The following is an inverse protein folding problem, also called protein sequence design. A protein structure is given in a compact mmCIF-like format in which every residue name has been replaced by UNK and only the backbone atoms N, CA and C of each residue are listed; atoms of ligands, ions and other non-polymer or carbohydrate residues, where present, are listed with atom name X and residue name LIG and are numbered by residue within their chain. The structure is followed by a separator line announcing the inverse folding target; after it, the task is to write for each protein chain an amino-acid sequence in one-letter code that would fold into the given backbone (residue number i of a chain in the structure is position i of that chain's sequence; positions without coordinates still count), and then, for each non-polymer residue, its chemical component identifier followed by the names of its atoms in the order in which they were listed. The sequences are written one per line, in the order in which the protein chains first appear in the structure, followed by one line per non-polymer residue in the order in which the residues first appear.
data_IF_582095631816
#
_entry.id   IF_582095631816
#
_cell.length_a   1.000
_cell.length_b   1.000
_cell.length_c   1.000
_cell.angle_alpha   90.00
_cell.angle_beta   90.00
_cell.angle_gamma   90.00
#
_symmetry.space_group_name_H-M   'P 1'
#
loop_
_entity.id
_entity.type
_entity.pdbx_description
1 polymer ?
#
# COMPACT_ATOMS: atom_id res chain seq x y z
N UNK A 1 -54.34 -64.28 -29.15
CA UNK A 1 -53.64 -64.36 -27.53
C UNK A 1 -53.01 -62.99 -27.99
N UNK A 2 -52.99 -61.60 -28.00
CA UNK A 2 -51.86 -60.76 -28.72
C UNK A 2 -51.10 -60.02 -27.36
N UNK A 3 -49.40 -60.12 -27.06
CA UNK A 3 -49.14 -59.53 -25.47
C UNK A 3 -48.92 -58.40 -26.16
N UNK A 4 -49.09 -57.22 -26.10
CA UNK A 4 -48.33 -55.91 -26.38
C UNK A 4 -47.45 -55.36 -25.18
N UNK A 5 -46.47 -55.33 -25.30
CA UNK A 5 -45.03 -54.82 -25.02
C UNK A 5 -45.07 -53.63 -24.30
N UNK A 6 -45.25 -52.83 -23.45
CA UNK A 6 -45.05 -51.99 -23.04
C UNK A 6 -43.49 -51.01 -22.76
N UNK A 7 -43.34 -50.30 -23.56
CA UNK A 7 -41.68 -50.08 -23.69
C UNK A 7 -41.50 -48.52 -22.50
N UNK A 8 -41.53 -48.47 -21.40
CA UNK A 8 -41.53 -47.61 -20.44
C UNK A 8 -39.58 -46.84 -20.59
N UNK A 9 -40.15 -45.72 -21.27
CA UNK A 9 -38.98 -44.81 -21.72
C UNK A 9 -38.70 -44.04 -20.18
N UNK A 10 -37.46 -44.28 -19.31
CA UNK A 10 -37.30 -43.50 -18.43
C UNK A 10 -36.37 -42.41 -18.76
N UNK A 11 -36.86 -41.12 -18.58
CA UNK A 11 -36.30 -39.90 -19.02
C UNK A 11 -35.41 -39.52 -17.96
N UNK A 12 -33.67 -39.79 -17.48
CA UNK A 12 -32.51 -39.37 -16.65
C UNK A 12 -32.92 -38.01 -17.11
N UNK A 13 -33.31 -36.98 -16.18
CA UNK A 13 -33.12 -35.75 -16.29
C UNK A 13 -31.85 -35.53 -15.04
N UNK A 14 -30.83 -35.22 -15.89
CA UNK A 14 -29.36 -35.06 -15.33
C UNK A 14 -29.32 -33.41 -15.37
N UNK A 15 -29.56 -33.32 -13.99
CA UNK A 15 -29.59 -31.74 -13.42
C UNK A 15 -28.10 -31.52 -13.28
N UNK A 16 -27.58 -30.61 -14.13
CA UNK A 16 -26.35 -30.28 -14.18
C UNK A 16 -25.96 -29.04 -13.51
N UNK A 17 -25.92 -28.96 -12.11
CA UNK A 17 -25.58 -27.89 -10.86
C UNK A 17 -23.89 -26.96 -11.55
N UNK A 18 -24.55 -26.63 -12.04
CA UNK A 18 -23.13 -25.44 -12.68
C UNK A 18 -22.54 -24.56 -11.57
N UNK A 19 -21.62 -25.41 -10.87
CA UNK A 19 -21.37 -24.14 -9.54
C UNK A 19 -20.04 -23.17 -10.19
N UNK A 20 -21.29 -22.56 -10.73
CA UNK A 20 -20.21 -20.88 -10.98
C UNK A 20 -19.53 -20.26 -9.74
N UNK A 21 -18.16 -20.88 -9.73
CA UNK A 21 -16.89 -20.50 -8.98
C UNK A 21 -17.23 -18.82 -9.10
N UNK A 22 -17.50 -17.97 -8.61
CA UNK A 22 -17.39 -16.49 -8.54
C UNK A 22 -15.76 -16.83 -8.05
N UNK A 23 -14.59 -16.13 -9.38
CA UNK A 23 -13.91 -16.18 -8.82
C UNK A 23 -13.77 -14.63 -8.93
N UNK A 24 -13.59 -13.82 -7.40
CA UNK A 24 -12.96 -12.61 -7.23
C UNK A 24 -11.85 -12.24 -7.98
N UNK A 25 -12.48 -11.74 -8.57
CA UNK A 25 -10.97 -11.10 -9.13
C UNK A 25 -10.51 -10.42 -8.32
N UNK A 26 -9.19 -10.07 -7.76
CA UNK A 26 -8.53 -9.38 -7.16
C UNK A 26 -8.72 -7.99 -7.74
N UNK A 27 -8.43 -7.03 -7.01
CA UNK A 27 -8.07 -5.53 -7.52
C UNK A 27 -6.43 -5.65 -8.24
N UNK A 28 -6.23 -4.47 -9.10
CA UNK A 28 -4.98 -4.28 -9.75
C UNK A 28 -3.67 -4.16 -8.25
N UNK A 29 -4.53 -3.57 -7.37
CA UNK A 29 -3.73 -3.37 -6.35
C UNK A 29 -3.02 -4.87 -5.42
N UNK A 30 -4.32 -5.72 -5.43
CA UNK A 30 -3.92 -7.00 -4.66
C UNK A 30 -3.05 -8.00 -5.61
N UNK A 31 -3.23 -7.79 -7.15
CA UNK A 31 -2.71 -8.69 -7.77
C UNK A 31 -1.03 -7.94 -7.49
N UNK A 32 -0.77 -6.81 -7.31
CA UNK A 32 0.23 -6.40 -7.11
C UNK A 32 0.85 -6.50 -6.03
N UNK A 33 0.42 -6.24 -4.96
CA UNK A 33 0.76 -6.84 -3.83
C UNK A 33 1.72 -8.46 -3.35
N UNK A 34 0.34 -9.51 -4.59
CA UNK A 34 0.98 -10.72 -4.56
C UNK A 34 1.97 -10.89 -5.08
N UNK A 35 2.20 -10.29 -6.26
CA UNK A 35 3.72 -10.70 -7.52
C UNK A 35 4.60 -10.02 -6.11
N UNK A 36 4.43 -8.90 -4.98
CA UNK A 36 5.37 -8.53 -4.29
C UNK A 36 6.36 -9.82 -3.18
N UNK A 37 4.90 -10.37 -2.78
CA UNK A 37 4.90 -11.84 -1.52
C UNK A 37 5.52 -12.57 -2.07
N UNK A 38 4.94 -13.10 -3.61
CA UNK A 38 5.91 -14.09 -4.30
C UNK A 38 7.26 -13.95 -4.42
N UNK A 39 7.45 -13.02 -5.02
CA UNK A 39 8.53 -12.69 -4.51
C UNK A 39 9.88 -12.51 -3.87
N UNK A 40 9.13 -11.58 -2.52
CA UNK A 40 9.71 -12.18 -1.44
C UNK A 40 10.06 -13.58 -0.89
N UNK A 41 9.03 -14.13 -1.02
CA UNK A 41 9.14 -15.49 -0.74
C UNK A 41 10.32 -16.17 -1.74
N UNK A 42 10.31 -16.21 -3.06
CA UNK A 42 11.42 -16.65 -3.62
C UNK A 42 13.03 -15.94 -3.12
N UNK A 43 12.90 -14.92 -2.52
CA UNK A 43 13.88 -14.28 -2.31
C UNK A 43 14.97 -14.92 -1.03
N UNK A 44 13.48 -15.06 0.00
CA UNK A 44 13.64 -15.37 1.60
C UNK A 44 14.14 -17.39 0.88
N UNK A 45 13.82 -17.80 0.30
CA UNK A 45 14.27 -19.25 -0.66
C UNK A 45 14.98 -19.63 -0.77
N UNK A 46 15.72 -18.24 -1.47
CA UNK A 46 17.27 -18.13 -2.58
C UNK A 46 16.77 -19.10 -3.72
N UNK A 47 15.23 -19.05 -4.03
CA UNK A 47 15.29 -19.30 -5.51
C UNK A 47 14.65 -18.29 -6.64
N UNK A 48 15.82 -17.75 -7.11
CA UNK A 48 15.39 -16.02 -7.84
C UNK A 48 14.81 -16.64 -9.24
N UNK A 49 13.87 -15.65 -9.34
CA UNK A 49 13.50 -15.70 -11.02
C UNK A 49 14.55 -15.32 -11.74
N UNK A 50 14.99 -16.04 -13.07
CA UNK A 50 15.14 -15.36 -13.92
C UNK A 50 14.72 -14.27 -14.81
N UNK A 51 15.62 -13.21 -14.67
CA UNK A 51 15.40 -12.22 -15.51
C UNK A 51 16.20 -11.16 -16.23
N UNK A 52 15.26 -10.60 -17.36
CA UNK A 52 16.77 -9.90 -18.38
C UNK A 52 17.03 -8.64 -17.66
N UNK A 53 18.01 -8.34 -17.51
CA UNK A 53 18.46 -7.31 -16.80
C UNK A 53 19.62 -6.57 -18.11
N UNK A 54 19.87 -7.40 -19.31
CA UNK A 54 20.39 -7.00 -20.49
C UNK A 54 20.04 -5.71 -21.53
N UNK A 55 20.63 -5.95 -22.54
CA UNK A 55 20.02 -4.76 -23.69
C UNK A 55 19.27 -5.67 -23.91
N UNK A 56 17.94 -6.19 -24.19
CA UNK A 56 17.03 -6.70 -24.91
C UNK A 56 15.70 -5.83 -24.27
N UNK A 57 15.90 -6.03 -22.47
CA UNK A 57 14.91 -5.26 -21.25
C UNK A 57 15.46 -4.11 -21.33
N UNK A 58 16.55 -3.38 -21.62
CA UNK A 58 16.98 -1.74 -21.71
C UNK A 58 16.29 -1.20 -22.83
N UNK A 59 16.43 -1.94 -24.28
CA UNK A 59 16.02 -1.38 -25.08
C UNK A 59 14.43 -1.34 -25.79
N UNK A 60 13.75 -2.62 -24.96
CA UNK A 60 11.86 -2.63 -24.67
C UNK A 60 11.64 -1.57 -23.86
N UNK A 61 12.34 -1.48 -22.91
CA UNK A 61 11.31 -0.14 -21.69
C UNK A 61 11.84 1.20 -22.13
N UNK A 62 12.76 1.29 -23.07
CA UNK A 62 13.32 2.45 -23.76
C UNK A 62 11.84 2.55 -24.87
N UNK A 63 11.90 1.87 -25.33
CA UNK A 63 10.92 2.68 -26.58
C UNK A 63 9.29 2.37 -26.04
N UNK A 64 9.15 1.10 -25.03
CA UNK A 64 8.06 1.15 -24.33
C UNK A 64 7.56 2.30 -23.21
N UNK A 65 8.63 2.80 -22.59
CA UNK A 65 8.44 3.83 -21.29
C UNK A 65 8.55 2.49 -20.24
N UNK A 66 7.43 3.08 -19.33
CA UNK A 66 8.28 2.55 -17.77
C UNK A 66 6.51 2.06 -17.59
N UNK A 67 6.06 0.75 -17.12
CA UNK A 67 5.15 0.11 -16.71
C UNK A 67 5.20 -0.65 -15.01
N UNK A 68 6.26 0.08 -14.07
CA UNK A 68 6.03 -0.62 -13.29
C UNK A 68 4.56 -1.04 -12.16
N UNK A 69 4.21 -2.39 -11.19
CA UNK A 69 3.20 -2.69 -11.16
C UNK A 69 3.24 -2.26 -9.60
N UNK A 70 3.69 -1.60 -8.92
CA UNK A 70 4.19 -0.88 -7.82
C UNK A 70 4.58 0.18 -7.27
N UNK A 71 4.31 0.85 -6.59
CA UNK A 71 5.09 2.11 -5.62
C UNK A 71 5.59 2.16 -4.74
N UNK A 72 6.84 2.14 -3.93
CA UNK A 72 7.61 1.39 -2.76
C UNK A 72 7.91 2.62 -2.04
N UNK A 73 7.74 3.00 -1.02
CA UNK A 73 9.00 4.11 -0.36
C UNK A 73 9.35 3.32 0.79
N UNK A 74 10.66 3.58 0.65
CA UNK A 74 11.54 2.55 1.68
C UNK A 74 12.43 3.20 2.11
N UNK A 75 13.53 1.99 2.86
CA UNK A 75 14.67 3.36 3.71
C UNK A 75 15.61 3.38 2.79
N UNK A 76 16.79 4.20 2.81
CA UNK A 76 18.23 4.04 2.09
C UNK A 76 18.85 3.43 2.54
N UNK A 77 18.70 2.61 3.28
CA UNK A 77 19.79 1.70 3.92
C UNK A 77 20.12 0.76 2.88
N UNK A 78 21.53 0.14 2.80
CA UNK A 78 22.25 -1.09 1.81
C UNK A 78 21.75 -2.09 1.54
N UNK A 79 21.15 -2.64 3.00
CA UNK A 79 20.22 -4.11 3.05
C UNK A 79 19.47 -4.17 2.55
N UNK A 80 18.52 -2.90 2.47
CA UNK A 80 16.88 -2.56 2.21
C UNK A 80 16.77 -2.46 0.48
N UNK A 81 17.65 -3.68 -0.32
CA UNK A 81 17.51 -3.17 -1.89
C UNK A 81 16.00 -3.79 -2.22
N UNK A 82 15.06 -2.94 -2.91
CA UNK A 82 13.74 -3.48 -2.89
C UNK A 82 13.61 -4.39 -4.17
N UNK A 83 13.86 -4.13 -4.93
CA UNK A 83 14.21 -4.87 -6.02
C UNK A 83 14.83 -6.24 -6.16
N UNK A 84 15.56 -6.20 -4.63
CA UNK A 84 16.25 -7.68 -4.53
C UNK A 84 15.40 -8.39 -3.59
N UNK A 85 15.09 -7.86 -2.39
CA UNK A 85 13.80 -8.24 -1.35
C UNK A 85 12.80 -8.90 -2.31
N UNK A 86 11.98 -8.24 -3.49
CA UNK A 86 11.00 -8.91 -3.82
C UNK A 86 11.24 -9.34 -5.34
N UNK A 87 12.54 -9.73 -5.45
CA UNK A 87 12.41 -10.34 -6.27
C UNK A 87 12.49 -9.92 -7.43
N UNK A 88 12.25 -8.60 -7.51
CA UNK A 88 11.79 -8.07 -9.25
C UNK A 88 12.76 -7.69 -10.25
N UNK A 89 12.69 -7.33 -11.40
CA UNK A 89 13.75 -7.25 -12.51
C UNK A 89 13.46 -5.81 -13.00
N UNK A 90 14.00 -5.08 -14.29
CA UNK A 90 14.67 -4.05 -14.80
C UNK A 90 12.78 -3.19 -14.92
N UNK A 91 12.43 -2.30 -14.06
CA UNK A 91 11.05 -1.29 -14.78
C UNK A 91 9.58 -1.89 -14.03
N UNK A 92 10.16 -2.82 -13.21
CA UNK A 92 9.04 -3.67 -12.78
C UNK A 92 8.49 -3.01 -11.40
N UNK A 93 9.43 -1.74 -10.68
CA UNK A 93 8.91 -1.24 -9.46
C UNK A 93 9.36 0.34 -9.34
N UNK A 94 8.69 0.78 -9.24
CA UNK A 94 8.97 2.16 -8.96
C UNK A 94 9.36 3.19 -7.51
N UNK A 95 10.50 3.09 -7.08
CA UNK A 95 11.08 2.84 -5.90
C UNK A 95 11.61 4.71 -5.35
N UNK A 96 11.26 5.10 -4.52
CA UNK A 96 11.38 5.90 -3.54
C UNK A 96 12.39 5.82 -2.40
N UNK A 97 13.85 6.01 -2.01
CA UNK A 97 14.28 5.76 -1.03
C UNK A 97 14.76 7.57 -0.24
N UNK A 98 14.63 6.72 1.23
CA UNK A 98 15.10 8.12 1.78
C UNK A 98 15.54 7.48 3.70
N UNK A 99 16.15 8.10 4.09
CA UNK A 99 16.91 7.40 4.86
C UNK A 99 15.90 7.60 6.49
N UNK A 100 15.12 6.67 7.03
CA UNK A 100 14.33 6.02 7.72
C UNK A 100 13.19 5.83 7.22
N UNK A 101 12.61 5.59 5.91
CA UNK A 101 11.82 5.71 4.79
C UNK A 101 10.71 7.13 5.06
N UNK A 102 11.35 7.96 5.98
CA UNK A 102 10.16 9.37 5.94
C UNK A 102 9.96 10.05 4.72
N UNK A 103 9.18 10.80 4.69
CA UNK A 103 8.37 11.82 3.81
C UNK A 103 8.51 12.98 3.81
N UNK A 104 9.31 13.89 2.53
CA UNK A 104 9.15 14.80 2.47
C UNK A 104 8.77 15.42 1.15
N UNK A 105 8.14 16.81 1.37
CA UNK A 105 7.33 17.16 0.05
C UNK A 105 8.16 16.95 -1.34
N UNK A 106 9.36 16.42 -1.59
CA UNK A 106 10.24 15.86 -2.56
C UNK A 106 9.74 14.63 -2.63
N UNK A 107 9.91 13.61 -1.45
CA UNK A 107 9.46 12.27 -1.57
C UNK A 107 8.05 12.39 -1.80
N UNK A 108 7.23 13.13 -1.32
CA UNK A 108 5.54 12.80 -1.71
C UNK A 108 5.27 13.22 -2.78
N UNK A 109 5.98 13.76 -3.35
CA UNK A 109 5.99 14.68 -5.12
C UNK A 109 6.37 13.13 -5.98
N UNK A 110 7.67 12.69 -5.18
CA UNK A 110 8.00 11.58 -6.40
C UNK A 110 6.59 9.84 -6.20
N UNK A 111 6.38 10.38 -4.60
CA UNK A 111 4.92 8.60 -4.69
C UNK A 111 3.99 9.03 -5.44
N UNK A 112 3.60 10.71 -5.40
CA UNK A 112 2.64 10.93 -6.24
C UNK A 112 1.99 10.75 -7.55
N UNK A 113 3.73 11.12 -8.00
CA UNK A 113 4.01 10.80 -9.71
C UNK A 113 4.14 9.60 -9.62
N UNK A 114 4.37 8.54 -9.12
CA UNK A 114 4.32 7.17 -9.46
C UNK A 114 2.86 6.30 -9.30
N UNK A 115 2.23 6.96 -8.81
CA UNK A 115 0.71 6.11 -8.37
C UNK A 115 -0.09 6.97 -9.29
N UNK A 116 -0.15 8.43 -9.73
CA UNK A 116 -0.79 9.25 -10.09
C UNK A 116 -0.08 9.18 -12.00
N UNK A 117 0.72 9.58 -12.24
CA UNK A 117 1.21 9.77 -13.52
C UNK A 117 1.74 8.07 -14.07
N UNK A 118 2.52 7.62 -13.47
CA UNK A 118 2.84 6.03 -13.72
C UNK A 118 1.76 4.92 -13.52
N UNK A 119 0.89 5.30 -12.78
CA UNK A 119 -0.65 4.98 -12.75
C UNK A 119 -0.24 3.35 -11.94
N UNK A 120 0.83 3.23 -10.77
CA UNK A 120 0.49 1.76 -10.50
C UNK A 120 -0.34 1.67 -9.54
N UNK A 121 -0.87 0.75 -9.57
CA UNK A 121 -2.15 0.46 -8.43
C UNK A 121 -1.79 0.29 -6.89
N UNK A 122 -0.51 0.11 -6.39
CA UNK A 122 0.10 -0.51 -5.23
C UNK A 122 1.11 0.65 -4.74
N UNK A 123 0.72 1.03 -3.57
CA UNK A 123 1.82 1.95 -2.59
C UNK A 123 2.46 1.17 -1.66
N UNK A 124 3.49 0.56 -1.37
CA UNK A 124 4.09 -0.05 -0.34
C UNK A 124 4.72 1.07 0.44
N UNK A 125 4.43 1.23 1.29
CA UNK A 125 5.21 1.71 2.72
C UNK A 125 6.49 0.74 3.56
N UNK A 126 7.38 0.45 3.39
CA UNK A 126 8.50 -0.56 3.93
C UNK A 126 9.43 -0.20 4.60
N UNK A 127 9.15 0.00 5.83
CA UNK A 127 9.62 -0.15 7.32
C UNK A 127 10.91 -1.33 7.42
N UNK A 128 12.32 -1.51 7.78
CA UNK A 128 12.79 -2.43 8.04
C UNK A 128 13.30 -2.68 9.81
N UNK A 129 13.44 -4.06 10.10
CA UNK A 129 14.40 -4.04 11.62
C UNK A 129 15.81 -3.44 11.60
N UNK A 130 16.09 -3.09 12.72
CA UNK A 130 17.05 -2.63 12.90
C UNK A 130 17.55 -1.32 12.07
N UNK A 131 17.08 -0.38 11.98
CA UNK A 131 16.76 0.97 11.25
C UNK A 131 17.68 1.93 11.98
N UNK A 132 19.00 2.41 11.14
CA UNK A 132 20.11 3.12 12.04
C UNK A 132 19.26 4.51 12.05
N UNK A 133 18.71 4.95 11.08
CA UNK A 133 17.99 6.26 11.37
C UNK A 133 17.32 6.32 12.48
N UNK A 134 16.36 5.46 12.44
CA UNK A 134 15.21 5.54 14.34
C UNK A 134 16.26 5.28 15.48
N UNK A 135 17.17 4.43 14.96
CA UNK A 135 18.39 4.53 16.32
C UNK A 135 18.97 5.73 16.42
N UNK A 136 19.33 6.22 15.45
CA UNK A 136 19.98 7.27 15.68
C UNK A 136 19.22 8.51 16.51
N UNK A 137 17.86 8.74 15.70
CA UNK A 137 16.51 9.95 16.24
C UNK A 137 16.36 9.05 18.46
N UNK A 138 16.56 7.79 18.67
CA UNK A 138 16.34 7.38 19.83
C UNK A 138 17.62 7.98 20.57
N UNK A 139 18.46 7.83 20.27
CA UNK A 139 19.90 8.55 20.86
C UNK A 139 20.48 9.83 21.12
N UNK A 140 19.61 10.52 19.97
CA UNK A 140 19.78 12.04 19.86
C UNK A 140 19.77 12.73 21.10
N UNK A 141 20.78 13.70 21.56
CA UNK A 141 20.89 14.87 22.19
C UNK A 141 21.19 15.62 22.03
N UNK A 142 20.27 16.81 22.16
CA UNK A 142 20.07 18.26 20.99
C UNK A 142 19.74 18.01 19.96
N UNK A 143 20.31 19.41 19.44
CA UNK A 143 20.33 18.86 17.66
C UNK A 143 21.16 18.55 17.19
N UNK A 144 20.75 17.65 15.90
CA UNK A 144 21.50 16.85 15.25
C UNK A 144 22.44 17.83 14.33
N UNK A 145 23.64 17.82 13.72
CA UNK A 145 24.57 18.54 12.58
C UNK A 145 23.54 18.47 11.82
N UNK A 146 23.81 19.62 11.03
CA UNK A 146 23.44 19.55 9.53
C UNK A 146 22.05 19.16 8.99
N UNK A 147 21.88 18.72 8.06
CA UNK A 147 20.33 17.81 7.28
C UNK A 147 20.40 17.04 8.21
N UNK A 148 20.89 16.16 8.82
CA UNK A 148 20.07 14.58 9.78
C UNK A 148 18.96 15.15 10.62
N UNK A 149 19.35 16.37 11.28
CA UNK A 149 18.35 17.05 12.05
C UNK A 149 16.54 16.91 11.24
N UNK A 150 16.41 17.28 9.75
CA UNK A 150 15.03 17.54 8.85
C UNK A 150 14.55 15.34 9.42
N UNK A 151 15.24 15.08 8.94
CA UNK A 151 15.24 12.97 9.14
C UNK A 151 14.97 12.76 10.80
N UNK A 152 15.95 13.19 11.80
CA UNK A 152 15.25 12.78 13.12
C UNK A 152 13.86 13.62 13.28
N UNK A 153 13.71 14.80 12.98
CA UNK A 153 12.60 15.58 13.58
C UNK A 153 11.35 14.72 12.41
N UNK A 154 11.00 14.24 11.65
CA UNK A 154 9.94 13.39 11.37
C UNK A 154 10.12 12.07 11.74
N UNK A 155 11.26 11.91 12.43
CA UNK A 155 10.88 9.94 13.11
C UNK A 155 10.54 10.66 14.47
N UNK A 156 10.98 11.71 15.20
CA UNK A 156 10.74 11.67 16.89
C UNK A 156 9.46 11.38 16.99
N UNK A 157 8.08 11.87 16.61
CA UNK A 157 7.16 11.12 17.20
C UNK A 157 6.63 9.93 17.20
N UNK A 158 7.63 9.26 16.68
CA UNK A 158 7.69 7.67 16.70
C UNK A 158 7.99 6.97 17.76
N UNK A 159 9.74 7.43 17.58
CA UNK A 159 10.44 7.31 18.89
C UNK A 159 9.12 7.86 20.22
N UNK A 160 9.19 9.23 20.70
CA UNK A 160 8.28 9.42 21.77
C UNK A 160 7.12 8.71 22.37
N UNK A 161 6.49 8.50 20.88
CA UNK A 161 5.00 6.74 21.08
C UNK A 161 5.39 6.11 21.59
N UNK A 162 7.37 5.03 20.58
CA UNK A 162 7.41 3.87 21.09
C UNK A 162 7.82 4.04 23.18
N UNK A 163 8.56 4.89 23.51
CA UNK A 163 9.09 5.45 25.08
C UNK A 163 8.15 5.16 25.63
N UNK A 164 7.10 6.15 25.39
CA UNK A 164 5.95 5.92 26.13
C UNK A 164 5.37 4.39 26.14
N UNK A 165 5.46 3.41 25.67
CA UNK A 165 4.68 2.13 25.67
C UNK A 165 5.46 1.54 26.69
N UNK A 166 7.46 1.72 26.70
CA UNK A 166 8.40 1.50 27.70
C UNK A 166 8.54 0.04 26.57
N UNK A 167 9.30 -0.85 27.96
CA UNK A 167 10.39 -2.07 27.27
C UNK A 167 11.73 -1.97 27.28
N UNK A 168 12.35 -2.94 26.80
CA UNK A 168 13.96 -2.82 26.56
C UNK A 168 14.01 -1.91 25.91
N UNK A 169 15.16 -1.73 25.66
CA UNK A 169 16.29 -0.69 24.42
C UNK A 169 15.62 -1.32 23.26
N UNK A 170 15.73 -2.46 22.86
CA UNK A 170 15.10 -3.17 21.50
C UNK A 170 14.29 -3.18 21.56
N UNK A 171 12.65 -3.54 22.19
CA UNK A 171 11.54 -3.60 22.23
C UNK A 171 11.12 -2.25 21.72
N UNK A 172 11.47 -1.17 22.30
CA UNK A 172 11.74 0.66 22.06
C UNK A 172 12.04 0.58 20.50
N UNK A 173 13.34 0.39 19.81
CA UNK A 173 13.32 0.44 18.52
C UNK A 173 12.28 0.07 18.04
N UNK A 174 11.81 -1.50 17.92
CA UNK A 174 10.98 -2.73 16.68
C UNK A 174 9.73 -1.88 17.15
N UNK A 175 9.25 -1.37 18.39
CA UNK A 175 7.84 -0.48 18.27
C UNK A 175 8.19 0.85 17.62
N UNK A 176 9.32 1.79 17.32
CA UNK A 176 9.49 3.10 17.30
C UNK A 176 9.48 3.11 15.78
N UNK A 177 10.33 1.97 14.97
CA UNK A 177 10.14 1.72 13.63
C UNK A 177 8.93 1.09 13.11
N UNK A 178 7.75 0.37 13.68
CA UNK A 178 6.35 0.49 13.04
C UNK A 178 5.71 1.28 13.15
N UNK A 179 5.76 2.49 14.62
CA UNK A 179 4.99 3.96 14.52
C UNK A 179 5.75 4.68 13.41
N UNK A 180 6.76 4.51 12.85
CA UNK A 180 7.57 5.73 11.78
C UNK A 180 6.75 5.12 10.73
N UNK A 181 6.83 3.82 10.25
CA UNK A 181 5.74 3.35 9.39
C UNK A 181 4.49 3.93 9.29
N UNK A 182 3.79 3.92 10.37
CA UNK A 182 2.42 4.44 10.32
C UNK A 182 2.36 5.94 10.35
N UNK A 183 3.56 7.02 10.74
CA UNK A 183 3.76 8.09 10.57
C UNK A 183 3.78 8.67 9.04
N UNK A 184 4.71 7.85 8.52
CA UNK A 184 4.63 7.57 7.22
C UNK A 184 3.31 7.28 5.95
N UNK A 185 2.86 6.45 6.38
CA UNK A 185 1.25 6.55 6.12
C UNK A 185 0.62 7.51 6.18
N UNK A 186 0.23 7.91 7.82
CA UNK A 186 -0.62 9.18 7.92
C UNK A 186 -0.22 10.80 7.13
N UNK A 187 1.11 10.69 6.86
CA UNK A 187 2.09 12.01 6.12
C UNK A 187 1.42 11.86 4.78
N UNK A 188 2.05 10.13 4.01
CA UNK A 188 1.28 10.29 2.69
C UNK A 188 -0.32 10.63 2.26
N UNK A 189 -0.88 9.74 3.16
CA UNK A 189 -2.14 10.00 3.54
C UNK A 189 -3.15 11.21 3.18
N UNK A 190 -2.04 12.73 3.56
CA UNK A 190 -2.28 14.31 3.76
C UNK A 190 -2.41 14.41 2.06
N UNK A 191 -1.80 13.73 1.09
CA UNK A 191 -1.95 14.36 0.31
C UNK A 191 -3.42 14.41 -0.76
N UNK A 192 -3.79 14.88 -1.47
CA UNK A 192 -5.29 14.96 -1.73
C UNK A 192 -5.44 14.21 -3.15
N UNK A 193 -4.02 13.97 -3.93
CA UNK A 193 -3.82 12.99 -5.04
C UNK A 193 -4.04 11.87 -4.74
N UNK A 194 -2.99 11.27 -3.62
CA UNK A 194 -3.16 9.60 -3.03
C UNK A 194 -4.70 9.56 -2.24
N UNK A 195 -5.45 10.29 -1.11
CA UNK A 195 -6.94 10.23 -1.49
C UNK A 195 -7.65 10.19 -2.35
N UNK A 196 -7.90 10.49 -3.49
CA UNK A 196 -8.40 10.59 -4.39
C UNK A 196 -8.70 9.33 -5.03
N UNK A 197 -7.14 8.82 -5.71
CA UNK A 197 -7.04 7.45 -6.09
C UNK A 197 -7.42 6.46 -4.92
N UNK A 198 -7.04 6.46 -4.16
CA UNK A 198 -7.74 5.59 -2.74
C UNK A 198 -8.62 5.43 -2.75
N UNK A 199 -9.83 6.67 -2.50
CA UNK A 199 -11.28 6.38 -2.59
C UNK A 199 -12.01 6.25 -3.63
N UNK A 200 -11.34 5.97 -5.10
CA UNK A 200 -11.72 5.46 -6.29
C UNK A 200 -11.37 4.61 -6.44
N UNK A 201 -10.31 3.58 -5.85
CA UNK A 201 -10.36 2.20 -5.50
C UNK A 201 -8.85 2.19 -6.58
N UNK A 202 -8.43 3.12 -7.19
CA UNK A 202 -7.61 3.12 -8.16
C UNK A 202 -6.21 2.46 -7.55
N UNK A 203 -6.31 2.72 -6.20
CA UNK A 203 -5.11 2.66 -5.52
C UNK A 203 -5.11 1.99 -4.44
N UNK A 204 -3.96 0.79 -3.59
CA UNK A 204 -4.21 0.05 -2.72
C UNK A 204 -3.02 0.83 -2.31
N UNK A 205 -3.02 0.71 -0.90
CA UNK A 205 -1.98 1.26 0.10
C UNK A 205 -1.36 0.19 1.35
N UNK A 206 -0.04 -0.56 1.24
CA UNK A 206 -0.11 -1.18 2.47
C UNK A 206 1.45 -0.61 2.92
N UNK A 207 1.39 -1.14 4.23
CA UNK A 207 2.53 -1.01 5.22
C UNK A 207 3.06 -2.29 5.88
N UNK A 208 4.30 -2.31 5.44
CA UNK A 208 4.81 -3.26 5.77
C UNK A 208 6.38 -3.20 6.60
N UNK A 209 6.89 -4.14 7.57
CA UNK A 209 8.24 -4.35 7.60
C UNK A 209 9.21 -5.42 6.94
N UNK A 210 10.43 -5.43 6.67
CA UNK A 210 11.80 -5.88 6.41
C UNK A 210 12.01 -6.27 7.10
N UNK A 211 12.14 -7.65 7.44
CA UNK A 211 13.45 -8.37 8.63
C UNK A 211 14.39 -8.50 8.03
N UNK A 212 15.68 -7.76 8.66
CA UNK A 212 16.69 -8.39 8.18
C UNK A 212 17.24 -9.76 8.54
N UNK A 213 17.11 -10.44 9.35
CA UNK A 213 17.76 -11.54 10.16
C UNK A 213 17.21 -12.35 9.51
N UNK A 214 15.59 -12.83 8.52
CA UNK A 214 15.33 -13.91 8.20
C UNK A 214 14.76 -13.42 6.11
N UNK A 215 14.93 -12.52 6.62
CA UNK A 215 14.71 -11.66 4.72
C UNK A 215 12.96 -11.47 4.25
N UNK A 216 12.13 -11.92 5.38
CA UNK A 216 10.70 -12.19 5.29
C UNK A 216 10.35 -10.26 5.52
N UNK A 217 9.19 -9.98 4.06
CA UNK A 217 8.45 -8.93 4.32
C UNK A 217 7.06 -9.29 5.35
N UNK A 218 6.74 -8.58 6.22
CA UNK A 218 5.68 -8.78 7.00
C UNK A 218 5.15 -7.73 7.23
N UNK A 219 3.44 -7.61 6.62
CA UNK A 219 2.57 -7.09 6.73
C UNK A 219 1.89 -6.45 8.40
N UNK A 220 1.69 -4.99 7.59
CA UNK A 220 1.61 -4.52 9.39
C UNK A 220 0.02 -4.23 9.12
N UNK A 221 -0.89 -3.78 10.71
CA UNK A 221 -2.03 -3.45 10.50
C UNK A 221 -2.13 -2.27 10.09
N UNK A 222 -3.20 -1.77 9.26
CA UNK A 222 -3.51 -0.29 9.40
C UNK A 222 -4.04 0.21 10.38
N UNK A 223 -4.08 1.58 10.96
CA UNK A 223 -5.18 2.02 12.12
C UNK A 223 -6.35 1.41 11.30
N UNK A 224 -7.24 1.31 11.95
CA UNK A 224 -8.93 1.12 11.87
C UNK A 224 -9.15 2.75 12.31
N UNK A 225 -9.41 2.87 10.81
CA UNK A 225 -9.80 4.17 10.13
C UNK A 225 -11.42 4.44 11.09
N UNK A 226 -11.27 5.20 12.45
CA UNK A 226 -13.10 5.35 12.64
C UNK A 226 -13.83 6.15 11.67
N UNK A 227 -14.24 5.45 10.48
CA UNK A 227 -15.22 6.05 9.80
C UNK A 227 -16.23 7.03 10.67
N UNK A 228 -16.09 7.94 10.87
CA UNK A 228 -16.59 8.68 11.17
C UNK A 228 -17.94 9.44 10.28
N UNK A 229 -19.14 9.00 9.42
CA UNK A 229 -19.77 9.05 8.62
C UNK A 229 -20.64 10.38 9.64
N UNK A 230 -20.04 11.53 8.91
CA UNK A 230 -20.38 12.95 8.47
C UNK A 230 -21.77 12.46 8.09
N UNK A 231 -23.10 12.55 9.21
CA UNK A 231 -23.93 12.65 7.88
C UNK A 231 -24.34 14.74 8.44
N UNK A 232 -24.07 14.63 6.51
CA UNK A 232 -23.25 16.24 6.35
C UNK A 232 -24.47 16.72 5.33
N UNK A 233 -25.21 15.56 4.75
CA UNK A 233 -26.10 15.74 3.29
C UNK A 233 -27.52 15.87 3.50
N UNK A 234 -28.22 16.10 4.77
CA UNK A 234 -29.22 16.41 5.21
C UNK A 234 -29.92 17.76 5.57
N UNK A 235 -28.82 18.54 6.00
CA UNK A 235 -29.26 20.22 6.30
C UNK A 235 -29.01 21.10 4.81
N UNK A 236 -29.04 20.74 3.63
CA UNK A 236 -28.74 21.69 2.43
C UNK A 236 -30.29 22.02 1.72
N UNK A 237 -30.86 20.76 1.58
CA UNK A 237 -32.09 20.79 1.24
C UNK A 237 -33.16 21.53 1.89
N UNK A 238 -33.74 20.95 3.22
CA UNK A 238 -34.42 21.55 4.23
C UNK A 238 -33.90 23.72 4.05
N UNK A 239 -32.79 23.73 3.85
CA UNK A 239 -32.78 25.18 3.82
C UNK A 239 -32.99 25.97 2.47
N UNK A 240 -33.22 25.18 1.39
CA UNK A 240 -33.34 26.02 0.17
C UNK A 240 -35.23 26.04 -0.11
N UNK A 241 -35.69 25.27 -0.11
CA UNK A 241 -37.24 24.92 0.34
C UNK A 241 -37.96 26.20 1.51
N UNK A 242 -37.48 26.06 2.07
CA UNK A 242 -37.97 27.14 3.32
C UNK A 242 -37.53 28.37 2.94
N UNK A 243 -36.37 28.62 1.83
CA UNK A 243 -36.38 30.08 1.24
C UNK A 243 -37.02 30.34 0.02
N UNK A 244 -37.71 29.13 -0.94
CA UNK A 244 -38.51 29.26 -1.51
C UNK A 244 -39.86 29.59 -0.91
N UNK A 245 -40.54 28.70 0.21
CA UNK A 245 -41.86 29.07 0.59
C UNK A 245 -42.24 30.71 0.76
N UNK A 246 -40.96 31.29 1.59
CA UNK A 246 -40.68 32.44 1.86
C UNK A 246 -40.76 33.76 0.76
N UNK A 247 -40.79 33.69 -0.19
CA UNK A 247 -40.44 34.34 -1.65
C UNK A 247 -41.84 34.16 -2.37
N UNK A 248 -42.76 33.24 -2.30
CA UNK A 248 -44.03 33.32 -2.48
C UNK A 248 -45.52 33.85 -1.62
N UNK A 249 -44.96 34.07 -0.31
CA UNK A 249 -45.74 34.60 0.39
C UNK A 249 -45.66 36.10 0.22
N UNK A 250 -44.63 36.84 -0.34
CA UNK A 250 -44.39 37.90 -0.25
C UNK A 250 -44.81 38.56 -1.50
N UNK A 251 -45.64 37.87 -2.57
CA UNK A 251 -46.58 38.73 -3.76
C UNK A 251 -47.58 38.47 -4.14
N UNK A 252 -48.33 38.40 -2.91
CA UNK A 252 -50.04 38.87 -2.90
C UNK A 252 -50.05 40.04 -2.17
#
# INVERSE_FOLDING_TARGET
MKLSRFSGIILSLFVILAFSSLVFAGSAGDEALQKLLDGNKRYVEGKFASKDLGDSRRTEILKGGQHPFATIISCSDSRVPPEHIFDQGLGDIFIVRVAGNVVDPIALGSIEYGVEHVHTPLLMILGHSDCGAVKATMETKGEPEGNIGAIVKKIQPAVKKAKKKGGSKDEILETAIKENVMNVYADVMKSPVVKELVHEGKLKIVVAEYNLSNGKVEMLELPKVKHEMKKSEHKTEKKSEKKAEKKTEKAH
#
